data_IF_891924437288
#
_entry.id   IF_891924437288
#
_cell.length_a   1.000
_cell.length_b   1.000
_cell.length_c   1.000
_cell.angle_alpha   90.00
_cell.angle_beta   90.00
_cell.angle_gamma   90.00
#
_symmetry.space_group_name_H-M   'P 1'
#
loop_
_entity.id
_entity.type
_entity.pdbx_description
1 polymer ?
#
# COMPACT_ATOMS: atom_id res chain seq x y z
N UNK A 1 56.89 -30.85 -8.82
CA UNK A 1 55.36 -31.83 -9.14
C UNK A 1 54.87 -31.24 -7.97
N UNK A 2 53.88 -30.58 -7.97
CA UNK A 2 52.36 -30.46 -7.00
C UNK A 2 51.33 -28.84 -7.65
N UNK A 3 50.85 -29.01 -8.37
CA UNK A 3 49.37 -28.62 -8.82
C UNK A 3 48.84 -28.17 -7.50
N UNK A 4 48.11 -26.60 -7.43
CA UNK A 4 47.27 -26.62 -6.20
C UNK A 4 46.27 -26.12 -6.86
N UNK A 5 45.19 -27.29 -6.97
CA UNK A 5 44.10 -27.07 -7.38
C UNK A 5 43.03 -26.36 -6.01
N UNK A 6 42.55 -25.34 -7.24
CA UNK A 6 41.62 -24.26 -6.43
C UNK A 6 40.52 -24.53 -6.68
N UNK A 7 39.67 -25.39 -5.71
CA UNK A 7 38.42 -25.72 -5.94
C UNK A 7 37.23 -24.78 -5.60
N UNK A 8 37.12 -24.34 -6.68
CA UNK A 8 35.75 -23.50 -6.80
C UNK A 8 34.53 -24.04 -6.47
N UNK A 9 33.96 -23.31 -4.94
CA UNK A 9 33.34 -24.00 -4.34
C UNK A 9 31.62 -22.82 -4.94
N UNK A 10 30.86 -23.87 -5.86
CA UNK A 10 29.75 -23.48 -6.40
C UNK A 10 28.61 -23.93 -5.48
N UNK A 11 28.17 -22.23 -5.40
CA UNK A 11 27.31 -21.90 -4.19
C UNK A 11 25.60 -22.70 -4.77
N UNK A 12 24.92 -23.82 -3.91
CA UNK A 12 24.43 -24.65 -4.50
C UNK A 12 23.09 -24.14 -4.19
N UNK A 13 22.70 -22.96 -3.68
CA UNK A 13 21.36 -21.85 -2.90
C UNK A 13 21.00 -20.97 -3.64
N UNK A 14 20.36 -20.93 -4.55
CA UNK A 14 19.60 -19.88 -4.59
C UNK A 14 19.19 -19.52 -3.88
N UNK A 15 19.89 -17.74 -3.74
CA UNK A 15 20.00 -16.73 -3.05
C UNK A 15 18.74 -16.63 -2.54
N UNK A 16 18.03 -16.59 -1.62
CA UNK A 16 16.56 -16.33 -1.02
C UNK A 16 17.02 -14.71 -1.11
N UNK A 17 15.66 -14.34 -1.58
CA UNK A 17 15.81 -12.61 -2.07
C UNK A 17 15.51 -12.34 -0.97
N UNK A 18 15.83 -12.50 0.32
CA UNK A 18 15.76 -11.26 1.53
C UNK A 18 14.81 -10.92 1.48
N UNK A 19 14.09 -10.91 1.28
CA UNK A 19 12.26 -10.88 1.40
C UNK A 19 11.49 -11.38 2.38
N UNK A 20 10.90 -10.96 3.36
CA UNK A 20 10.06 -11.79 4.59
C UNK A 20 8.95 -11.13 4.74
N UNK A 21 7.96 -11.65 5.20
CA UNK A 21 6.49 -11.11 5.97
C UNK A 21 6.96 -11.11 6.97
N UNK A 22 6.29 -9.62 7.81
CA UNK A 22 6.40 -9.31 8.73
C UNK A 22 4.98 -8.60 8.96
N UNK A 23 4.05 -9.13 10.45
CA UNK A 23 2.78 -9.16 10.10
C UNK A 23 2.14 -6.86 10.30
N UNK A 24 3.22 -6.17 10.55
CA UNK A 24 2.80 -4.84 10.55
C UNK A 24 3.69 -4.11 9.27
N UNK A 25 4.06 -5.15 8.56
CA UNK A 25 4.51 -4.51 7.19
C UNK A 25 3.55 -4.04 6.48
N UNK A 26 3.60 -3.12 5.41
CA UNK A 26 2.63 -2.64 4.14
C UNK A 26 2.16 -3.57 3.57
N UNK A 27 0.64 -3.90 3.67
CA UNK A 27 0.19 -4.63 2.88
C UNK A 27 0.76 -4.81 1.23
N UNK A 28 0.35 -5.64 0.55
CA UNK A 28 0.75 -6.10 -0.83
C UNK A 28 -1.07 -6.58 -1.35
N UNK A 29 -0.92 -5.87 -2.22
CA UNK A 29 -2.01 -6.47 -3.47
C UNK A 29 -1.72 -6.61 -4.60
N UNK A 30 -1.65 -7.93 -5.13
CA UNK A 30 -1.28 -8.75 -6.36
C UNK A 30 -3.09 -8.43 -7.53
N UNK A 31 -2.72 -7.46 -8.31
CA UNK A 31 -3.75 -6.88 -9.29
C UNK A 31 -4.24 -7.49 -10.32
N UNK A 32 -5.15 -8.37 -11.01
CA UNK A 32 -5.21 -8.28 -12.50
C UNK A 32 -4.92 -7.58 -13.42
N UNK A 33 -4.74 -7.62 -14.59
CA UNK A 33 -4.95 -6.90 -15.63
C UNK A 33 -6.20 -7.12 -16.07
N UNK A 34 -6.59 -5.50 -16.45
CA UNK A 34 -8.30 -5.14 -17.49
C UNK A 34 -8.18 -5.45 -18.20
N UNK A 35 -9.10 -6.31 -19.00
CA UNK A 35 -9.74 -6.23 -20.50
C UNK A 35 -10.14 -4.70 -21.10
N UNK A 36 -10.84 -3.88 -20.47
CA UNK A 36 -10.87 -2.32 -20.85
C UNK A 36 -9.52 -1.60 -20.41
N UNK A 37 -8.90 -0.86 -21.04
CA UNK A 37 -7.65 -0.19 -21.13
C UNK A 37 -8.08 1.00 -21.73
N UNK A 38 -7.49 2.00 -21.88
CA UNK A 38 -7.51 3.69 -22.55
C UNK A 38 -6.62 2.94 -23.62
N UNK A 39 -7.01 3.81 -24.58
CA UNK A 39 -6.51 3.71 -26.18
C UNK A 39 -4.99 4.35 -26.48
N UNK A 40 -4.72 4.64 -25.53
CA UNK A 40 -3.34 5.53 -25.21
C UNK A 40 -2.25 4.90 -24.48
N UNK A 41 -0.52 5.43 -24.67
CA UNK A 41 0.05 5.03 -23.76
C UNK A 41 -0.18 5.57 -22.14
N UNK A 42 -0.13 4.80 -21.34
CA UNK A 42 -0.36 5.60 -19.88
C UNK A 42 0.73 4.94 -19.23
N UNK A 43 0.24 5.05 -17.65
CA UNK A 43 1.07 4.14 -16.53
C UNK A 43 -0.30 3.26 -15.82
N UNK A 44 0.20 1.98 -15.73
CA UNK A 44 -0.28 0.82 -15.48
C UNK A 44 -1.53 1.05 -14.70
N UNK A 45 -1.54 1.46 -13.42
CA UNK A 45 -2.67 1.81 -12.78
C UNK A 45 -3.65 2.91 -13.61
N UNK A 46 -3.14 3.73 -14.53
CA UNK A 46 -4.24 4.84 -15.03
C UNK A 46 -4.68 3.64 -16.28
N UNK A 47 -3.73 3.33 -17.12
CA UNK A 47 -4.34 2.41 -18.41
C UNK A 47 -5.45 1.48 -18.22
N UNK A 48 -5.74 0.68 -17.13
CA UNK A 48 -6.45 -0.37 -16.74
C UNK A 48 -7.71 0.31 -16.31
N UNK A 49 -9.44 0.30 -16.85
CA UNK A 49 -10.26 0.66 -16.56
C UNK A 49 -11.27 0.27 -16.15
N UNK A 50 -10.97 -1.16 -15.53
CA UNK A 50 -12.51 -2.26 -15.43
C UNK A 50 -12.85 -2.12 -14.54
N UNK A 51 -13.75 -2.35 -13.96
CA UNK A 51 -14.50 -2.73 -12.56
C UNK A 51 -14.23 -2.81 -11.49
N UNK A 52 -12.81 -3.38 -11.55
CA UNK A 52 -12.02 -3.98 -10.35
C UNK A 52 -10.84 -2.37 -9.66
N UNK A 53 -10.16 -2.21 -11.05
CA UNK A 53 -9.85 -0.51 -10.69
C UNK A 53 -10.82 0.46 -10.40
N UNK A 54 -11.73 0.55 -10.66
CA UNK A 54 -13.14 1.57 -10.29
C UNK A 54 -13.08 1.47 -8.24
N UNK A 55 -13.26 -0.17 -8.34
CA UNK A 55 -13.26 -0.36 -6.90
C UNK A 55 -12.10 -0.20 -6.16
N UNK A 56 -10.69 -0.07 -6.63
CA UNK A 56 -9.62 0.11 -6.01
C UNK A 56 -9.53 1.66 -6.06
N UNK A 57 -10.06 2.27 -7.01
CA UNK A 57 -9.92 3.77 -6.54
C UNK A 57 -10.79 4.46 -5.48
N UNK A 58 -12.06 3.72 -5.58
CA UNK A 58 -12.78 4.09 -4.71
C UNK A 58 -12.69 4.47 -3.33
N UNK A 59 -11.75 2.43 -2.80
CA UNK A 59 -11.33 2.37 -1.38
C UNK A 59 -10.42 3.14 -1.31
N UNK A 60 -9.08 3.29 -2.09
CA UNK A 60 -7.58 3.39 -1.78
C UNK A 60 -8.07 4.54 -1.07
N UNK A 61 -7.53 4.83 0.72
CA UNK A 61 -7.17 5.77 1.37
C UNK A 61 -5.84 6.22 1.58
N UNK A 62 -5.35 7.47 1.27
CA UNK A 62 -4.27 7.83 1.22
C UNK A 62 -3.49 7.47 2.54
N UNK A 63 -4.14 7.35 3.55
CA UNK A 63 -3.05 6.72 4.80
C UNK A 63 -2.78 5.28 4.72
N UNK A 64 -3.50 5.10 3.92
CA UNK A 64 -3.64 3.09 3.88
C UNK A 64 -3.40 2.54 2.64
N UNK A 65 -2.24 3.28 1.94
CA UNK A 65 -2.41 2.61 1.22
C UNK A 65 -1.42 1.37 0.71
N UNK A 66 -1.69 0.21 0.09
CA UNK A 66 -0.78 -1.06 0.35
C UNK A 66 0.04 -0.62 -0.75
N UNK A 67 1.50 -1.52 -1.21
CA UNK A 67 2.34 -2.15 -1.99
C UNK A 67 1.33 -2.37 -3.19
N UNK A 68 1.46 -2.09 -4.35
CA UNK A 68 0.88 -2.52 -5.53
C UNK A 68 1.31 -3.24 -6.95
N UNK A 69 1.48 -4.52 -7.35
CA UNK A 69 1.90 -4.89 -8.19
C UNK A 69 0.76 -5.51 -9.33
N UNK A 70 0.99 -5.40 -10.52
CA UNK A 70 0.38 -6.13 -11.38
C UNK A 70 0.87 -6.90 -12.46
N UNK A 71 -0.32 -8.01 -12.39
CA UNK A 71 -0.30 -9.09 -13.19
C UNK A 71 -0.56 -8.98 -14.44
N UNK A 72 0.23 -8.33 -15.87
CA UNK A 72 -0.39 -8.34 -16.87
C UNK A 72 0.00 -9.76 -17.74
N UNK A 73 -1.15 -10.30 -18.58
CA UNK A 73 -1.40 -11.35 -19.21
C UNK A 73 -0.23 -11.16 -20.68
N UNK A 74 0.67 -10.37 -20.44
CA UNK A 74 1.42 -9.94 -21.59
C UNK A 74 3.06 -9.78 -21.21
N UNK A 75 3.00 -8.45 -19.95
CA UNK A 75 4.07 -8.52 -19.69
C UNK A 75 4.61 -8.74 -18.17
N UNK A 76 3.89 -9.84 -17.44
CA UNK A 76 4.16 -10.46 -16.26
C UNK A 76 3.67 -9.33 -14.90
N UNK A 77 4.91 -9.29 -14.05
CA UNK A 77 4.32 -8.71 -13.27
C UNK A 77 5.02 -7.30 -13.68
N UNK A 78 4.01 -5.97 -13.31
CA UNK A 78 4.42 -4.69 -13.69
C UNK A 78 4.45 -4.15 -12.20
N UNK A 79 4.94 -2.70 -12.44
CA UNK A 79 5.13 -1.39 -11.10
C UNK A 79 3.60 -0.79 -11.78
N UNK A 80 3.08 -0.39 -10.67
CA UNK A 80 1.90 0.67 -11.51
C UNK A 80 2.33 1.83 -11.65
N UNK A 81 3.28 2.04 -11.83
CA UNK A 81 3.65 3.17 -12.24
C UNK A 81 4.58 3.22 -13.52
N UNK A 82 4.79 1.88 -13.96
CA UNK A 82 5.36 1.56 -15.32
C UNK A 82 4.49 2.42 -16.60
N UNK A 83 4.44 2.98 -17.66
CA UNK A 83 4.38 3.12 -18.66
C UNK A 83 4.25 2.06 -20.07
N UNK A 84 2.96 1.74 -20.33
CA UNK A 84 2.79 0.78 -21.62
C UNK A 84 2.22 1.05 -22.77
N UNK A 85 1.79 0.71 -23.59
CA UNK A 85 0.86 0.97 -24.76
C UNK A 85 -0.60 -0.17 -24.35
N UNK A 86 -1.40 0.05 -24.95
CA UNK A 86 -2.77 -0.65 -24.84
C UNK A 86 -2.54 -1.82 -25.55
N UNK A 87 -2.69 -2.91 -25.05
CA UNK A 87 -2.50 -4.15 -25.62
C UNK A 87 -4.14 -4.93 -25.54
N UNK A 88 -4.01 -6.16 -26.62
CA UNK A 88 -5.27 -7.17 -26.38
C UNK A 88 -4.71 -8.84 -26.14
N UNK A 89 -4.32 -9.11 -25.11
CA UNK A 89 -3.83 -10.51 -24.82
C UNK A 89 -4.75 -11.13 -22.98
N UNK A 90 -5.34 -11.87 -23.18
CA UNK A 90 -6.17 -12.33 -22.31
C UNK A 90 -4.97 -13.46 -21.48
N UNK A 91 -5.89 -13.83 -19.81
CA UNK A 91 -5.01 -14.50 -19.28
C UNK A 91 -5.77 -16.18 -19.10
N UNK A 92 -5.22 -16.80 -20.74
CA UNK A 92 -5.96 -17.79 -20.33
C UNK A 92 -5.33 -19.30 -19.70
N UNK A 93 -5.85 -20.16 -18.85
CA UNK A 93 -5.48 -21.47 -18.65
C UNK A 93 -4.03 -21.94 -19.61
N UNK A 94 -3.80 -21.89 -20.83
CA UNK A 94 -2.56 -21.96 -21.84
C UNK A 94 -1.31 -20.85 -21.57
N UNK A 95 -1.87 -19.88 -21.11
CA UNK A 95 -1.20 -18.23 -20.59
C UNK A 95 -0.64 -18.49 -19.52
N UNK A 96 -0.97 -18.77 -18.52
CA UNK A 96 -0.91 -18.89 -17.11
C UNK A 96 0.01 -19.70 -17.21
N UNK A 97 0.28 -21.25 -18.02
CA UNK A 97 0.57 -22.31 -17.49
C UNK A 97 2.16 -21.91 -18.01
N UNK A 98 2.17 -21.45 -19.19
CA UNK A 98 3.44 -20.59 -19.73
C UNK A 98 4.35 -19.62 -19.03
N UNK A 99 3.12 -18.66 -18.42
CA UNK A 99 4.05 -17.93 -17.20
C UNK A 99 4.43 -18.46 -16.10
N UNK A 100 3.74 -19.58 -15.94
CA UNK A 100 4.43 -20.37 -14.38
C UNK A 100 5.40 -21.72 -15.02
N UNK A 101 6.01 -21.88 -16.19
CA UNK A 101 7.04 -22.78 -16.81
C UNK A 101 8.18 -21.83 -17.07
N UNK A 102 8.01 -20.61 -17.38
CA UNK A 102 9.10 -19.50 -17.17
C UNK A 102 8.86 -18.65 -16.44
N UNK A 103 8.01 -18.69 -14.80
CA UNK A 103 8.01 -17.46 -14.24
C UNK A 103 9.18 -16.62 -13.71
N UNK A 104 10.45 -17.03 -13.69
CA UNK A 104 11.40 -16.06 -13.79
C UNK A 104 11.68 -15.00 -14.57
N UNK A 105 11.45 -15.32 -15.59
CA UNK A 105 11.21 -14.12 -16.88
C UNK A 105 9.97 -12.84 -16.88
N UNK A 106 9.05 -13.40 -15.67
CA UNK A 106 7.41 -12.38 -15.68
C UNK A 106 7.81 -11.80 -14.26
N UNK A 107 8.68 -12.55 -13.45
CA UNK A 107 8.58 -11.56 -12.02
C UNK A 107 9.74 -10.62 -11.72
N UNK A 108 10.71 -11.03 -12.78
CA UNK A 108 12.11 -10.05 -12.89
C UNK A 108 11.74 -7.88 -12.92
N UNK A 109 10.80 -7.74 -14.10
CA UNK A 109 10.85 -6.53 -14.29
C UNK A 109 9.89 -5.21 -12.94
N UNK A 110 10.02 -6.36 -12.17
CA UNK A 110 8.65 -5.43 -10.81
C UNK A 110 9.53 -5.04 -9.64
N UNK A 111 8.91 -4.35 -9.37
CA UNK A 111 9.69 -3.71 -7.91
C UNK A 111 8.83 -4.09 -6.59
N UNK A 112 8.92 -5.40 -6.38
CA UNK A 112 8.42 -6.24 -5.51
C UNK A 112 9.50 -5.91 -3.96
N UNK A 113 8.27 -5.56 -3.01
CA UNK A 113 8.69 -4.71 -1.72
C UNK A 113 10.01 -6.08 -0.88
N UNK A 114 10.71 -5.67 -0.17
CA UNK A 114 11.77 -6.13 1.01
C UNK A 114 10.43 -7.22 1.83
N UNK A 115 9.68 -6.18 2.56
CA UNK A 115 8.80 -6.72 3.93
C UNK A 115 7.23 -6.82 3.11
N UNK A 116 6.49 -7.59 3.26
CA UNK A 116 4.75 -7.36 3.25
C UNK A 116 4.45 -7.84 4.11
N UNK A 117 3.17 -7.71 5.06
CA UNK A 117 1.86 -7.74 5.97
C UNK A 117 1.11 -8.51 5.24
N UNK A 118 -0.37 -8.19 5.09
CA UNK A 118 -1.01 -8.66 4.70
C UNK A 118 -1.15 -8.67 2.99
N UNK A 119 -1.56 -9.86 2.36
CA UNK A 119 -1.70 -9.73 1.07
C UNK A 119 -3.02 -10.00 0.57
N UNK A 120 -3.19 -9.70 -0.74
CA UNK A 120 -4.62 -10.01 -1.27
C UNK A 120 -3.87 -10.09 -2.74
N UNK A 121 -4.41 -11.53 -3.39
CA UNK A 121 -4.79 -12.29 -4.44
C UNK A 121 -5.87 -11.55 -5.42
N UNK A 122 -5.76 -10.27 -6.15
CA UNK A 122 -6.98 -9.88 -6.51
C UNK A 122 -6.99 -10.70 -8.33
N UNK A 123 -8.03 -11.15 -8.63
CA UNK A 123 -8.40 -11.22 -9.98
C UNK A 123 -9.01 -13.37 -10.39
N UNK A 124 -9.16 -12.94 -11.48
CA UNK A 124 -9.56 -14.52 -11.83
C UNK A 124 -8.86 -16.23 -11.58
N UNK A 125 -9.42 -17.18 -11.66
CA UNK A 125 -8.78 -18.39 -11.20
C UNK A 125 -7.10 -18.33 -11.46
N UNK A 126 -6.91 -18.27 -12.89
CA UNK A 126 -5.72 -18.15 -13.71
C UNK A 126 -4.63 -17.05 -13.44
N UNK A 127 -5.31 -16.43 -12.88
CA UNK A 127 -4.37 -14.84 -12.50
C UNK A 127 -3.75 -15.17 -11.08
N UNK A 128 -4.32 -15.88 -9.57
CA UNK A 128 -4.25 -16.19 -8.66
C UNK A 128 -3.35 -17.10 -8.68
N UNK A 129 -3.53 -18.59 -9.48
CA UNK A 129 -2.58 -19.44 -9.92
C UNK A 129 -1.46 -18.82 -9.84
N UNK A 130 -0.81 -17.55 -10.71
CA UNK A 130 0.00 -17.04 -11.44
C UNK A 130 0.80 -16.45 -10.31
N UNK A 131 -0.26 -15.71 -9.56
CA UNK A 131 0.25 -14.88 -8.63
C UNK A 131 0.36 -15.60 -7.55
N UNK A 132 0.21 -16.35 -6.67
CA UNK A 132 0.56 -17.59 -5.50
C UNK A 132 2.11 -18.02 -6.08
N UNK A 133 1.57 -18.60 -7.44
CA UNK A 133 2.99 -19.06 -7.25
C UNK A 133 4.48 -18.05 -7.43
N UNK A 134 3.97 -16.78 -8.02
CA UNK A 134 5.47 -15.58 -7.45
C UNK A 134 5.27 -15.35 -6.37
N UNK A 135 4.52 -14.92 -5.43
CA UNK A 135 4.39 -14.95 -3.97
C UNK A 135 5.37 -16.04 -3.32
N UNK A 136 5.18 -17.37 -3.32
CA UNK A 136 5.80 -18.35 -3.30
C UNK A 136 7.34 -18.28 -3.65
N UNK A 137 7.78 -17.79 -4.53
CA UNK A 137 9.07 -17.77 -4.93
C UNK A 137 9.81 -16.34 -4.58
N UNK A 138 8.99 -15.25 -4.12
CA UNK A 138 9.48 -14.28 -3.69
C UNK A 138 9.88 -13.92 -2.27
N UNK A 139 8.89 -14.44 -1.68
CA UNK A 139 8.87 -14.58 -0.13
C UNK A 139 9.05 -15.63 0.80
N UNK A 140 9.17 -16.87 0.21
CA UNK A 140 9.26 -18.51 0.88
C UNK A 140 7.92 -18.71 1.12
N UNK A 141 7.56 -20.16 1.30
CA UNK A 141 6.30 -20.51 1.35
C UNK A 141 5.69 -20.42 2.38
N UNK A 142 5.95 -19.74 3.78
CA UNK A 142 5.04 -19.58 4.65
C UNK A 142 4.59 -18.05 4.95
N UNK A 143 3.56 -17.79 4.13
CA UNK A 143 2.40 -16.37 4.02
C UNK A 143 1.79 -16.88 4.66
N UNK A 144 1.27 -16.43 6.08
CA UNK A 144 0.44 -17.37 6.70
C UNK A 144 -0.72 -15.97 6.73
N UNK A 145 -0.88 -14.54 5.93
CA UNK A 145 -2.29 -13.71 6.03
C UNK A 145 -2.11 -13.75 4.11
N UNK A 146 -2.41 -15.00 3.28
CA UNK A 146 -2.92 -14.33 1.84
C UNK A 146 -4.12 -14.49 1.72
N UNK A 147 -4.72 -13.52 1.25
CA UNK A 147 -6.21 -13.33 1.22
C UNK A 147 -6.56 -13.51 -0.78
N UNK A 148 -7.97 -13.87 -1.08
CA UNK A 148 -7.87 -14.32 -2.36
C UNK A 148 -9.64 -13.74 -2.55
N UNK A 149 -9.07 -12.94 -3.78
CA UNK A 149 -10.57 -12.93 -4.16
C UNK A 149 -11.68 -13.86 -5.08
N UNK A 150 -12.74 -14.70 -4.41
CA UNK A 150 -13.41 -15.70 -4.83
C UNK A 150 -14.88 -15.06 -5.36
N UNK A 151 -15.78 -16.22 -6.25
CA UNK A 151 -17.27 -15.64 -6.63
C UNK A 151 -17.14 -14.62 -7.91
N UNK A 152 -18.01 -14.68 -8.37
CA UNK A 152 -18.56 -13.20 -9.16
C UNK A 152 -17.88 -12.28 -9.21
N UNK A 153 -17.91 -11.44 -10.63
CA UNK A 153 -17.19 -10.23 -10.52
C UNK A 153 -17.40 -9.18 -9.23
N UNK A 154 -18.83 -9.13 -8.96
CA UNK A 154 -19.59 -7.74 -7.85
C UNK A 154 -18.92 -8.64 -6.73
N UNK A 155 -19.01 -10.16 -6.03
CA UNK A 155 -18.14 -10.78 -4.65
C UNK A 155 -16.51 -9.98 -4.60
N UNK A 156 -16.14 -10.38 -6.13
CA UNK A 156 -14.60 -9.89 -5.81
C UNK A 156 -14.39 -8.16 -5.63
N UNK A 157 -15.14 -7.36 -5.83
CA UNK A 157 -15.07 -5.94 -6.05
C UNK A 157 -15.35 -5.57 -4.39
N UNK A 158 -16.45 -6.51 -3.77
CA UNK A 158 -16.81 -6.18 -2.84
C UNK A 158 -15.82 -6.10 -1.60
N UNK A 159 -15.09 -7.77 -1.96
CA UNK A 159 -13.42 -8.51 -1.23
C UNK A 159 -12.63 -7.30 -1.52
N UNK A 160 -12.02 -6.77 -2.68
CA UNK A 160 -10.96 -6.12 -2.80
C UNK A 160 -11.73 -4.41 -1.94
N UNK A 161 -12.79 -3.67 -1.52
CA UNK A 161 -12.91 -3.00 -1.18
C UNK A 161 -13.18 -3.27 0.37
N UNK A 162 -13.57 -4.33 0.58
CA UNK A 162 -13.26 -4.98 2.41
C UNK A 162 -12.00 -5.10 3.19
N UNK A 163 -10.73 -5.53 2.10
CA UNK A 163 -9.51 -5.63 2.25
C UNK A 163 -8.81 -4.13 2.34
N UNK A 164 -8.98 -3.11 1.35
CA UNK A 164 -8.68 -1.86 1.53
C UNK A 164 -8.92 -1.53 2.16
N UNK A 165 -10.06 -0.91 3.19
CA UNK A 165 -11.23 -0.17 4.19
C UNK A 165 -10.59 -1.12 5.31
N UNK A 166 -10.21 -2.07 5.30
CA UNK A 166 -9.57 -3.17 6.40
C UNK A 166 -8.04 -2.47 7.04
N UNK A 167 -7.14 -1.54 5.36
CA UNK A 167 -6.10 -1.31 6.13
C UNK A 167 -6.20 -0.21 6.82
N UNK A 168 -7.01 0.65 6.69
CA UNK A 168 -7.23 1.49 7.50
C UNK A 168 -6.69 2.00 9.01
N UNK A 169 -5.66 2.63 9.43
CA UNK A 169 -5.89 3.19 10.80
C UNK A 169 -7.14 3.14 11.62
N UNK A 170 -7.41 2.21 12.97
CA UNK A 170 -8.38 2.55 13.65
C UNK A 170 -8.51 3.66 14.76
N UNK A 171 -8.58 4.02 15.28
CA UNK A 171 -9.19 4.95 16.42
C UNK A 171 -8.62 4.05 17.53
N UNK A 172 -8.02 3.74 18.74
CA UNK A 172 -7.74 3.12 19.90
C UNK A 172 -7.32 3.79 20.68
N UNK A 173 -7.44 3.33 22.04
CA UNK A 173 -7.52 3.96 23.34
C UNK A 173 -8.03 5.29 23.85
N UNK A 174 -9.56 4.80 23.98
CA UNK A 174 -10.50 5.57 24.01
C UNK A 174 -10.07 6.57 25.61
N UNK A 175 -9.73 8.49 25.62
CA UNK A 175 -9.39 9.27 26.52
C UNK A 175 -10.62 9.36 27.07
N UNK A 176 -11.29 9.72 26.54
CA UNK A 176 -12.69 10.87 27.17
C UNK A 176 -13.50 11.26 25.87
N UNK A 177 -14.93 12.16 25.61
CA UNK A 177 -15.25 12.64 24.94
C UNK A 177 -15.05 14.05 24.82
N UNK A 178 -15.83 14.62 23.96
CA UNK A 178 -16.09 16.68 23.62
C UNK A 178 -17.33 16.60 24.28
N UNK A 179 -17.19 17.78 24.82
CA UNK A 179 -18.65 18.09 25.28
C UNK A 179 -20.48 17.81 24.63
N UNK A 180 -19.87 17.54 23.39
CA UNK A 180 -21.14 16.91 22.39
C UNK A 180 -20.75 15.47 22.15
N UNK A 181 -20.35 14.75 23.18
CA UNK A 181 -20.10 13.58 23.28
C UNK A 181 -19.65 12.60 22.12
N UNK A 182 -18.92 13.64 21.12
CA UNK A 182 -17.72 12.74 20.24
C UNK A 182 -16.70 11.99 20.98
N UNK A 183 -16.55 10.97 20.99
CA UNK A 183 -15.29 9.86 21.48
C UNK A 183 -13.73 10.37 21.17
N UNK A 184 -12.90 10.85 22.08
CA UNK A 184 -11.51 11.14 22.00
C UNK A 184 -10.87 10.03 22.34
N UNK A 185 -9.79 9.63 21.40
CA UNK A 185 -8.94 8.21 21.20
C UNK A 185 -7.09 9.16 21.27
N UNK A 186 -6.72 7.65 22.29
CA UNK A 186 -4.86 8.43 21.88
C UNK A 186 -4.61 7.99 20.76
N UNK A 187 -4.96 7.18 20.15
CA UNK A 187 -4.23 6.60 18.80
C UNK A 187 -4.83 6.37 17.45
N UNK A 188 -4.25 6.66 16.26
CA UNK A 188 -4.82 6.65 14.91
C UNK A 188 -3.46 6.74 14.57
N UNK A 189 -2.91 5.66 13.86
CA UNK A 189 -1.94 4.69 12.24
C UNK A 189 -0.51 5.90 13.28
N UNK A 190 0.15 6.47 12.76
CA UNK A 190 1.41 6.59 13.71
C UNK A 190 0.97 8.27 14.53
N UNK A 191 -0.09 8.14 14.68
CA UNK A 191 -0.07 9.42 16.01
C UNK A 191 -0.61 8.60 17.20
N UNK A 192 0.33 9.77 17.88
CA UNK A 192 -0.20 9.38 19.74
C UNK A 192 -0.48 10.90 20.02
N UNK A 193 -1.57 10.75 20.65
CA UNK A 193 -1.61 12.09 21.95
C UNK A 193 -0.92 12.32 22.66
N UNK A 194 -0.59 13.73 23.01
CA UNK A 194 0.85 14.26 23.11
C UNK A 194 1.99 14.12 22.81
N UNK A 195 2.08 13.43 21.03
CA UNK A 195 2.83 14.03 20.12
C UNK A 195 3.46 15.33 19.32
N UNK A 196 4.57 15.38 19.16
CA UNK A 196 4.34 16.80 18.44
C UNK A 196 4.82 16.66 16.78
N UNK A 197 4.10 17.34 16.16
CA UNK A 197 4.06 16.53 14.96
C UNK A 197 4.31 18.06 13.60
N UNK A 198 4.71 18.28 12.34
CA UNK A 198 4.55 18.93 11.65
C UNK A 198 3.11 19.35 10.87
N UNK A 199 2.67 20.68 10.81
CA UNK A 199 1.08 20.71 10.78
C UNK A 199 1.58 21.03 8.87
N UNK A 200 0.98 20.56 7.65
CA UNK A 200 0.83 21.82 6.56
C UNK A 200 -0.55 21.79 6.14
N UNK A 201 -1.02 23.07 5.88
CA UNK A 201 -2.04 23.45 5.83
C UNK A 201 -2.57 23.29 4.54
N UNK A 202 -3.62 22.46 4.09
CA UNK A 202 -3.74 21.96 2.89
C UNK A 202 -4.22 23.34 2.02
N UNK A 203 -4.77 24.34 2.78
CA UNK A 203 -5.59 25.54 1.90
C UNK A 203 -4.18 26.72 1.56
N UNK A 204 -2.91 26.64 2.61
CA UNK A 204 -1.74 26.97 1.79
C UNK A 204 -0.72 26.10 2.19
N UNK A 205 -0.33 25.26 1.36
CA UNK A 205 0.49 24.38 1.02
C UNK A 205 1.94 24.89 0.96
N UNK A 206 2.17 25.88 0.83
CA UNK A 206 2.81 27.27 0.35
C UNK A 206 3.83 27.56 1.50
N UNK A 207 3.35 27.54 2.76
CA UNK A 207 3.73 27.92 3.89
C UNK A 207 4.59 26.84 4.40
N UNK A 208 5.77 27.05 5.48
CA UNK A 208 6.15 26.47 5.98
C UNK A 208 5.86 25.33 7.36
N UNK A 209 5.65 23.99 7.53
CA UNK A 209 5.26 23.13 8.36
C UNK A 209 4.94 23.89 10.00
N UNK A 210 4.22 23.86 10.20
CA UNK A 210 4.30 24.66 11.61
C UNK A 210 4.17 23.45 12.95
N UNK A 211 5.08 23.55 14.02
CA UNK A 211 5.35 22.47 14.60
C UNK A 211 3.98 22.66 15.85
N UNK A 212 3.28 21.39 16.15
CA UNK A 212 1.90 20.99 16.56
C UNK A 212 1.59 19.98 17.49
N UNK A 213 1.36 20.27 18.63
CA UNK A 213 1.12 19.19 19.87
C UNK A 213 -0.22 18.18 19.59
N UNK A 214 0.22 17.24 19.35
CA UNK A 214 -1.33 16.49 19.15
C UNK A 214 -1.73 16.37 20.55
N UNK A 215 -3.42 16.97 20.96
CA UNK A 215 -4.26 16.69 22.37
C UNK A 215 -4.95 14.93 22.14
N UNK A 216 -5.48 15.03 20.95
CA UNK A 216 -6.38 13.86 21.28
C UNK A 216 -6.79 13.84 19.77
N UNK A 217 -7.35 12.65 19.46
CA UNK A 217 -7.66 12.04 17.95
C UNK A 217 -9.08 11.60 17.67
N UNK A 218 -9.78 11.70 17.04
CA UNK A 218 -11.39 11.18 16.58
C UNK A 218 -11.93 11.45 15.50
N UNK A 219 -12.99 10.94 15.20
CA UNK A 219 -13.85 11.03 14.17
C UNK A 219 -14.34 12.29 13.80
N UNK A 220 -14.36 13.32 12.82
CA UNK A 220 -14.79 14.38 12.45
C UNK A 220 -15.70 14.35 11.39
N UNK A 221 -16.16 15.59 10.78
CA UNK A 221 -17.55 15.22 9.63
C UNK A 221 -16.77 14.98 8.50
N UNK A 222 -15.48 15.15 8.22
CA UNK A 222 -14.23 15.47 6.96
C UNK A 222 -13.50 14.07 7.38
N UNK A 223 -13.43 13.30 8.31
CA UNK A 223 -12.60 12.13 8.52
C UNK A 223 -12.00 12.24 9.55
N UNK A 224 -10.95 11.15 9.83
CA UNK A 224 -9.77 11.26 11.41
C UNK A 224 -9.52 13.15 11.34
N UNK A 225 -10.15 13.35 12.28
CA UNK A 225 -9.36 14.24 13.15
C UNK A 225 -8.66 14.85 14.19
N UNK A 226 -7.53 15.75 14.42
CA UNK A 226 -6.52 15.37 15.73
C UNK A 226 -7.20 16.74 16.22
N UNK A 227 -7.79 16.69 17.68
CA UNK A 227 -7.13 18.03 17.94
C UNK A 227 -5.68 18.68 18.33
N UNK A 228 -5.05 19.81 18.45
CA UNK A 228 -3.78 19.80 18.17
C UNK A 228 -3.79 21.12 19.14
N UNK A 229 -2.63 21.59 19.41
CA UNK A 229 -2.03 23.21 19.82
C UNK A 229 -0.98 23.40 19.01
N UNK A 230 -1.17 24.26 17.89
CA UNK A 230 -0.85 25.14 17.45
C UNK A 230 0.40 26.01 18.26
N UNK A 231 1.43 26.57 17.78
CA UNK A 231 2.23 27.61 18.18
C UNK A 231 2.90 28.38 17.26
N UNK A 232 2.15 29.87 17.09
CA UNK A 232 2.69 30.60 16.20
C UNK A 232 2.83 31.78 16.57
N UNK A 233 3.57 32.69 15.59
CA UNK A 233 4.64 33.88 16.23
C UNK A 233 3.00 34.87 15.52
N UNK A 234 2.46 35.43 16.25
CA UNK A 234 1.30 36.89 16.06
C UNK A 234 1.80 38.26 16.42
N UNK A 235 2.25 38.77 15.43
CA UNK A 235 3.20 40.15 15.76
C UNK A 235 3.89 39.98 16.80
N UNK A 236 4.98 39.35 16.72
CA UNK A 236 6.64 38.79 17.13
C UNK A 236 5.73 38.26 19.03
N UNK A 237 4.53 38.27 19.21
CA UNK A 237 4.47 37.27 20.30
C UNK A 237 3.89 35.90 20.01
N UNK A 238 4.09 34.62 20.85
CA UNK A 238 4.10 33.09 20.27
C UNK A 238 2.54 33.17 21.08
N UNK A 239 1.72 32.56 20.01
CA UNK A 239 0.17 31.99 20.48
C UNK A 239 0.24 30.68 20.54
N UNK A 240 -0.59 30.53 21.78
CA UNK A 240 -0.70 28.71 21.64
C UNK A 240 -2.43 28.93 21.48
N UNK A 241 -2.68 28.19 20.81
CA UNK A 241 -4.30 27.91 20.72
C UNK A 241 -4.70 26.45 20.30
N UNK A 242 -5.53 26.19 20.62
CA UNK A 242 -6.36 24.75 20.31
C UNK A 242 -6.82 24.96 18.73
N UNK A 243 -6.16 23.83 18.15
CA UNK A 243 -7.34 23.69 16.70
C UNK A 243 -7.80 22.57 16.01
N UNK A 244 -8.50 22.12 15.64
CA UNK A 244 -9.26 20.74 14.79
C UNK A 244 -8.54 20.73 13.53
N UNK A 245 -7.71 19.43 13.07
CA UNK A 245 -6.95 19.50 11.91
C UNK A 245 -6.81 17.86 11.59
N UNK A 246 -7.31 18.01 9.73
CA UNK A 246 -7.28 16.49 9.66
C UNK A 246 -5.98 15.77 9.66
N UNK A 247 -5.71 14.66 9.74
CA UNK A 247 -5.00 14.05 10.14
C UNK A 247 -4.12 13.72 9.15
N UNK A 248 -4.88 13.84 7.96
CA UNK A 248 -4.18 14.49 6.47
C UNK A 248 -3.07 15.28 6.11
N UNK A 249 -2.99 15.77 7.17
CA UNK A 249 -2.70 17.10 7.19
C UNK A 249 -1.52 17.24 7.94
N UNK A 250 -0.99 16.46 9.10
CA UNK A 250 0.08 16.27 10.16
C UNK A 250 0.76 15.47 9.14
N UNK A 251 2.02 15.50 9.69
CA UNK A 251 3.52 14.95 8.60
C UNK A 251 4.64 14.89 9.90
N UNK A 252 5.03 13.23 9.97
CA UNK A 252 6.26 12.77 10.85
C UNK A 252 7.27 14.53 10.99
N UNK A 253 7.57 14.90 11.67
CA UNK A 253 8.98 16.11 12.13
C UNK A 253 9.63 15.19 11.41
N UNK A 254 10.42 15.50 10.14
CA UNK A 254 11.77 14.98 9.71
C UNK A 254 12.74 15.96 10.91
N UNK A 255 13.40 15.08 11.46
CA UNK A 255 14.96 14.89 12.18
C UNK A 255 15.96 16.17 11.71
N UNK A 256 16.15 17.00 11.67
CA UNK A 256 17.25 17.83 10.89
C UNK A 256 18.63 16.75 11.43
N UNK A 257 19.07 16.09 10.73
CA UNK A 257 20.36 15.31 10.14
C UNK A 257 21.10 16.16 11.00
#
# INVERSE_FOLDING_TARGET
MQMLTRQTQLSLFPTSSGRVHLANAPALLLLACSGTKLDRQARVIDLYQGVMYESYREHLRREARPNVLILSARHGFLDPLAVIDPYDQRMTAQRADAMLADLPAFVRSANWPAQVGKVLLAGGKEYRRVMRAALARQYNTTLPAIQETTGGIGMQRSQLGAFLDGLAPRFNEPMGHHPNGTPLYRHYGWIEAGAVTGLIYRAAPYLPAVKVRVLALFQGPSGPTADVEVEEIIRGRTSIGPRWVGVADLHPLQEAA
#
